data_IF_196013298730
#
_entry.id   IF_196013298730
#
_cell.length_a   1.000
_cell.length_b   1.000
_cell.length_c   1.000
_cell.angle_alpha   90.00
_cell.angle_beta   90.00
_cell.angle_gamma   90.00
#
_symmetry.space_group_name_H-M   'P 1'
#
loop_
_entity.id
_entity.type
_entity.pdbx_description
1 polymer ?
#
# COMPACT_ATOMS: atom_id res chain seq x y z
N UNK A 1 64.37 -3.71 -9.88
CA UNK A 1 62.85 -4.46 -9.83
C UNK A 1 61.69 -3.43 -9.04
N UNK A 2 61.95 -2.18 -9.35
CA UNK A 2 60.51 -1.56 -9.18
C UNK A 2 59.74 -0.83 -10.17
N UNK A 3 59.81 -0.76 -11.17
CA UNK A 3 59.45 -0.52 -12.38
C UNK A 3 58.19 -1.35 -12.95
N UNK A 4 58.73 -2.67 -12.91
CA UNK A 4 57.65 -3.80 -13.15
C UNK A 4 56.83 -4.14 -12.28
N UNK A 5 56.91 -3.71 -11.31
CA UNK A 5 55.74 -4.05 -9.60
C UNK A 5 54.82 -2.55 -9.85
N UNK A 6 55.25 -1.53 -10.55
CA UNK A 6 54.47 -0.65 -10.67
C UNK A 6 53.39 -0.42 -11.84
N UNK A 7 53.17 -1.12 -12.78
CA UNK A 7 53.51 -1.43 -13.55
C UNK A 7 52.04 -2.65 -13.69
N UNK A 8 52.13 -3.72 -12.86
CA UNK A 8 51.67 -5.01 -12.56
C UNK A 8 50.45 -4.14 -11.81
N UNK A 9 50.97 -3.21 -10.74
CA UNK A 9 49.89 -2.87 -9.33
C UNK A 9 48.74 -1.70 -10.76
N UNK A 10 49.20 -0.72 -11.36
CA UNK A 10 48.49 -0.32 -11.97
C UNK A 10 47.57 -0.85 -12.80
N UNK A 11 47.82 -2.02 -13.30
CA UNK A 11 47.09 -3.05 -15.05
C UNK A 11 46.06 -3.07 -13.63
N UNK A 12 46.62 -3.96 -12.38
CA UNK A 12 45.22 -4.56 -11.56
C UNK A 12 44.42 -3.43 -11.39
N UNK A 13 45.02 -2.50 -10.78
CA UNK A 13 44.06 -1.23 -10.97
C UNK A 13 43.38 -0.96 -11.57
N UNK A 14 43.58 -0.58 -12.82
CA UNK A 14 42.78 -0.66 -13.94
C UNK A 14 41.70 -0.96 -14.31
N UNK A 15 42.24 -2.59 -14.46
CA UNK A 15 41.17 -4.11 -14.85
C UNK A 15 40.04 -3.80 -13.40
N UNK A 16 40.61 -3.60 -12.18
CA UNK A 16 39.32 -3.61 -10.83
C UNK A 16 38.50 -2.20 -11.40
N UNK A 17 38.93 -1.29 -11.68
CA UNK A 17 38.02 0.23 -12.07
C UNK A 17 37.26 0.06 -12.85
N UNK A 18 37.49 -0.63 -14.18
CA UNK A 18 36.88 -1.18 -15.07
C UNK A 18 35.70 -2.59 -14.81
N UNK A 19 36.09 -3.29 -14.27
CA UNK A 19 35.34 -4.15 -13.57
C UNK A 19 33.84 -3.50 -12.86
N UNK A 20 35.02 -2.67 -11.98
CA UNK A 20 33.20 -2.01 -11.18
C UNK A 20 32.35 -1.27 -11.91
N UNK A 21 33.13 -0.65 -12.63
CA UNK A 21 32.32 0.27 -13.73
C UNK A 21 31.19 -0.27 -14.88
N UNK A 22 31.93 -1.00 -15.28
CA UNK A 22 31.12 -2.63 -15.78
C UNK A 22 30.12 -3.15 -15.28
N UNK A 23 30.46 -3.31 -13.97
CA UNK A 23 29.40 -4.28 -12.84
C UNK A 23 28.26 -3.34 -12.55
N UNK A 24 28.67 -1.83 -12.22
CA UNK A 24 27.38 -1.02 -12.17
C UNK A 24 27.10 -0.60 -13.45
N UNK A 25 27.14 -0.77 -14.49
CA UNK A 25 26.70 -0.74 -15.66
C UNK A 25 25.31 -1.85 -16.01
N UNK A 26 26.13 -2.81 -15.59
CA UNK A 26 25.22 -4.22 -15.94
C UNK A 26 24.18 -4.58 -14.87
N UNK A 27 24.07 -3.92 -13.74
CA UNK A 27 23.31 -3.81 -12.65
C UNK A 27 22.30 -2.78 -13.24
N UNK A 28 22.43 -1.64 -13.95
CA UNK A 28 21.60 -0.85 -14.34
C UNK A 28 20.88 -1.48 -15.80
N UNK A 29 20.93 -1.85 -16.20
CA UNK A 29 20.85 -2.46 -17.53
C UNK A 29 19.92 -3.90 -16.46
N UNK A 30 20.28 -4.76 -15.84
CA UNK A 30 19.50 -5.15 -14.94
C UNK A 30 17.90 -4.82 -14.39
N UNK A 31 18.62 -4.04 -14.03
CA UNK A 31 17.24 -3.03 -12.82
C UNK A 31 16.31 -2.14 -14.17
N UNK A 32 16.81 -1.81 -15.48
CA UNK A 32 16.29 -1.30 -16.35
C UNK A 32 15.22 -2.59 -17.22
N UNK A 33 15.79 -3.42 -17.30
CA UNK A 33 15.08 -5.08 -18.29
C UNK A 33 14.37 -4.96 -17.36
N UNK A 34 14.58 -5.13 -15.90
CA UNK A 34 13.02 -5.46 -14.60
C UNK A 34 12.30 -4.71 -15.10
N UNK A 35 11.93 -3.48 -14.58
CA UNK A 35 11.41 -2.55 -14.70
C UNK A 35 10.63 -2.53 -16.04
N UNK A 36 10.95 -2.64 -16.90
CA UNK A 36 10.41 -2.49 -18.55
C UNK A 36 9.74 -3.55 -18.71
N UNK A 37 10.40 -5.19 -18.48
CA UNK A 37 9.51 -6.30 -18.02
C UNK A 37 8.12 -6.16 -18.16
N UNK A 38 8.19 -5.50 -16.31
CA UNK A 38 7.29 -5.06 -15.57
C UNK A 38 5.83 -4.45 -16.82
N UNK A 39 6.78 -3.70 -17.28
CA UNK A 39 5.52 -2.75 -18.03
C UNK A 39 5.27 -3.48 -18.97
N UNK A 40 5.75 -4.28 -19.46
CA UNK A 40 5.24 -4.74 -21.21
C UNK A 40 4.59 -6.21 -20.56
N UNK A 41 4.72 -6.75 -19.40
CA UNK A 41 4.10 -7.60 -19.30
C UNK A 41 2.07 -6.85 -19.04
N UNK A 42 2.20 -5.61 -18.26
CA UNK A 42 0.89 -4.67 -18.07
C UNK A 42 0.50 -4.28 -19.16
N UNK A 43 0.89 -3.77 -20.02
CA UNK A 43 0.65 -3.47 -21.99
C UNK A 43 0.13 -4.71 -22.70
N UNK A 44 0.71 -6.09 -22.65
CA UNK A 44 0.43 -7.18 -23.23
C UNK A 44 0.91 -6.85 -24.53
N UNK A 45 2.48 -6.40 -24.31
CA UNK A 45 3.37 -6.25 -25.23
C UNK A 45 4.49 -7.42 -25.24
N UNK A 46 3.43 -8.96 -25.72
CA UNK A 46 4.36 -10.01 -25.91
C UNK A 46 6.16 -9.72 -26.81
N UNK A 47 6.01 -8.76 -27.85
CA UNK A 47 7.09 -9.07 -27.90
C UNK A 47 8.26 -8.14 -26.97
N UNK A 48 7.57 -6.94 -26.50
CA UNK A 48 8.73 -5.87 -25.37
C UNK A 48 8.78 -7.07 -24.12
N UNK A 49 7.95 -8.32 -23.97
CA UNK A 49 8.24 -9.02 -22.39
C UNK A 49 8.75 -10.32 -22.98
N UNK A 50 9.59 -10.29 -24.11
CA UNK A 50 10.44 -11.55 -24.53
C UNK A 50 11.45 -10.86 -24.36
N UNK A 51 11.96 -9.56 -24.93
CA UNK A 51 12.91 -8.54 -25.34
C UNK A 51 13.57 -8.40 -23.87
N UNK A 52 12.82 -7.95 -22.74
CA UNK A 52 13.15 -7.76 -21.47
C UNK A 52 13.67 -9.24 -20.27
N UNK A 53 12.84 -10.40 -20.99
CA UNK A 53 13.16 -11.19 -20.43
C UNK A 53 14.87 -11.94 -20.93
N UNK A 54 15.02 -11.59 -22.42
CA UNK A 54 16.15 -11.80 -22.86
C UNK A 54 17.36 -11.21 -22.23
N UNK A 55 17.07 -9.98 -21.72
CA UNK A 55 17.96 -9.10 -21.22
C UNK A 55 17.91 -9.33 -19.54
N UNK A 56 16.85 -9.89 -18.69
CA UNK A 56 16.99 -10.06 -17.35
C UNK A 56 18.04 -11.39 -17.20
N UNK A 57 18.12 -12.55 -18.47
CA UNK A 57 18.78 -13.64 -18.00
C UNK A 57 19.94 -13.25 -18.90
N UNK A 58 20.23 -12.46 -19.52
CA UNK A 58 21.88 -11.91 -20.08
C UNK A 58 22.27 -11.34 -18.42
N UNK A 59 21.61 -10.16 -18.48
CA UNK A 59 22.45 -9.14 -17.08
C UNK A 59 22.62 -9.91 -15.93
N UNK A 60 21.37 -10.50 -15.48
CA UNK A 60 21.71 -11.31 -13.87
C UNK A 60 22.54 -12.69 -14.27
N UNK A 61 22.92 -13.24 -15.52
CA UNK A 61 23.82 -14.37 -15.33
C UNK A 61 25.24 -13.88 -14.98
N UNK A 62 25.46 -12.44 -15.62
CA UNK A 62 26.50 -11.52 -15.25
C UNK A 62 27.42 -11.22 -14.11
N UNK A 63 25.65 -11.04 -13.61
CA UNK A 63 25.84 -10.32 -11.96
C UNK A 63 25.48 -11.52 -10.96
N UNK A 64 25.52 -12.77 -11.62
CA UNK A 64 25.53 -13.93 -10.41
C UNK A 64 24.21 -13.78 -9.86
N UNK A 65 23.08 -13.49 -10.24
CA UNK A 65 21.47 -13.55 -9.61
C UNK A 65 21.25 -14.53 -10.10
N UNK A 66 19.88 -14.90 -9.37
CA UNK A 66 19.06 -16.14 -9.26
C UNK A 66 17.89 -15.73 -10.67
N UNK A 67 17.81 -16.46 -11.64
CA UNK A 67 17.75 -15.99 -13.00
C UNK A 67 16.26 -17.33 -13.64
N UNK A 68 17.26 -18.49 -12.17
CA UNK A 68 15.86 -19.51 -13.20
C UNK A 68 14.50 -18.93 -13.36
N UNK A 69 13.79 -18.12 -12.73
CA UNK A 69 12.59 -17.99 -13.21
C UNK A 69 11.99 -17.29 -14.77
N UNK A 70 13.18 -16.31 -14.91
CA UNK A 70 12.94 -15.73 -16.07
C UNK A 70 13.30 -16.85 -16.96
N UNK A 71 14.25 -17.68 -17.26
CA UNK A 71 14.84 -18.66 -17.78
C UNK A 71 12.98 -19.88 -18.52
N UNK A 72 12.03 -19.85 -17.10
CA UNK A 72 11.39 -20.36 -17.54
C UNK A 72 10.05 -19.88 -17.82
N UNK A 73 9.99 -18.51 -17.63
CA UNK A 73 8.92 -17.43 -18.21
C UNK A 73 9.46 -17.49 -19.53
N UNK A 74 10.42 -17.15 -20.26
CA UNK A 74 10.90 -16.83 -21.53
C UNK A 74 10.82 -18.26 -22.21
N UNK A 75 10.86 -19.25 -21.86
CA UNK A 75 11.33 -20.74 -22.65
C UNK A 75 9.43 -20.66 -22.66
N UNK A 76 8.57 -20.55 -21.86
CA UNK A 76 6.97 -20.77 -21.82
C UNK A 76 6.57 -19.68 -23.02
N UNK A 77 6.97 -18.41 -23.52
CA UNK A 77 6.85 -17.61 -24.27
C UNK A 77 7.21 -17.71 -25.21
N UNK A 78 8.52 -18.62 -25.78
CA UNK A 78 9.25 -19.17 -26.63
C UNK A 78 9.96 -20.05 -26.60
N UNK A 79 9.27 -21.31 -27.19
CA UNK A 79 9.82 -22.41 -27.31
C UNK A 79 10.95 -22.98 -27.82
N UNK A 80 11.54 -22.08 -28.65
CA UNK A 80 12.75 -22.38 -29.51
C UNK A 80 14.13 -21.98 -28.45
N UNK A 81 13.77 -21.36 -27.38
CA UNK A 81 15.35 -20.94 -26.62
C UNK A 81 15.57 -22.24 -25.62
N UNK A 82 16.58 -23.11 -25.95
CA UNK A 82 17.31 -23.98 -25.14
C UNK A 82 18.38 -23.34 -24.35
N UNK A 83 18.35 -23.70 -22.97
CA UNK A 83 19.27 -23.33 -22.25
C UNK A 83 20.45 -24.45 -21.09
N UNK A 84 21.24 -24.47 -22.36
CA UNK A 84 22.64 -25.25 -21.29
C UNK A 84 22.74 -24.93 -19.70
N UNK A 85 22.61 -25.49 -18.87
CA UNK A 85 23.46 -25.31 -17.70
C UNK A 85 24.55 -25.82 -17.67
N UNK A 86 25.78 -25.41 -17.08
CA UNK A 86 27.28 -25.66 -16.58
C UNK A 86 26.66 -25.62 -15.11
N UNK A 87 26.89 -26.96 -14.17
CA UNK A 87 27.41 -27.43 -12.87
C UNK A 87 28.56 -26.99 -12.47
N UNK A 88 28.46 -26.17 -11.58
CA UNK A 88 29.47 -25.98 -10.74
C UNK A 88 29.21 -26.38 -9.51
N UNK A 89 30.06 -27.32 -8.89
CA UNK A 89 30.16 -28.30 -7.39
C UNK A 89 29.84 -27.30 -6.22
N UNK A 90 29.65 -27.38 -5.38
CA UNK A 90 29.44 -26.94 -3.95
C UNK A 90 30.71 -27.15 -3.17
N UNK A 91 31.19 -26.46 -2.52
CA UNK A 91 31.98 -26.81 -0.75
C UNK A 91 31.38 -25.75 -0.01
N UNK A 92 31.18 -26.60 1.07
CA UNK A 92 30.15 -26.14 2.12
C UNK A 92 31.54 -26.24 3.08
N UNK A 93 31.80 -25.20 4.08
CA UNK A 93 32.35 -25.29 5.44
C UNK A 93 31.77 -24.32 6.05
N UNK A 94 31.44 -25.06 7.35
CA UNK A 94 30.95 -24.75 8.63
C UNK A 94 32.36 -24.19 9.59
N UNK A 95 32.03 -22.76 10.37
CA UNK A 95 32.72 -22.60 11.28
C UNK A 95 32.18 -22.13 12.21
N UNK A 96 31.78 -22.81 13.46
CA UNK A 96 31.24 -21.50 14.63
C UNK A 96 32.39 -21.01 15.08
N UNK A 97 33.09 -20.03 15.86
CA UNK A 97 33.28 -19.28 16.79
C UNK A 97 32.79 -18.34 18.11
N UNK A 98 32.19 -18.82 19.08
CA UNK A 98 32.09 -18.21 20.03
C UNK A 98 33.24 -16.91 20.75
N UNK A 99 33.69 -15.91 20.53
CA UNK A 99 34.46 -14.97 21.46
C UNK A 99 33.68 -13.85 22.50
N UNK A 100 34.42 -13.95 23.83
CA UNK A 100 33.71 -13.09 24.61
C UNK A 100 34.60 -11.74 24.55
N UNK A 101 34.19 -10.31 25.20
CA UNK A 101 34.54 -9.03 25.61
C UNK A 101 36.03 -9.15 24.75
N UNK A 102 35.57 -7.45 23.82
CA UNK A 102 36.32 -6.50 24.04
C UNK A 102 35.71 -4.87 24.08
N UNK A 103 36.33 -4.43 25.19
CA UNK A 103 35.77 -2.50 25.41
C UNK A 103 35.00 -2.31 24.37
N UNK A 104 33.97 -1.81 24.73
CA UNK A 104 33.12 -1.95 23.24
C UNK A 104 33.16 -0.15 23.17
N UNK A 105 33.60 -0.02 22.29
CA UNK A 105 33.37 2.10 21.47
C UNK A 105 31.96 2.31 21.23
N UNK A 106 31.39 3.42 21.20
CA UNK A 106 29.95 4.25 21.18
C UNK A 106 29.90 3.61 19.52
N UNK A 107 29.26 2.89 19.03
CA UNK A 107 28.87 2.20 17.94
C UNK A 107 27.67 2.88 16.89
N UNK A 108 27.66 4.21 17.39
CA UNK A 108 26.24 5.03 16.87
C UNK A 108 26.25 6.65 17.21
N UNK A 109 26.62 7.46 16.58
CA UNK A 109 26.54 9.27 16.60
C UNK A 109 25.10 9.16 16.06
N UNK A 110 24.61 10.25 16.74
CA UNK A 110 23.80 11.59 15.89
C UNK A 110 24.31 11.96 14.86
N UNK A 111 23.91 12.50 13.47
CA UNK A 111 24.46 13.48 12.34
C UNK A 111 23.21 14.61 12.62
N UNK A 112 22.46 14.34 12.78
CA UNK A 112 21.35 15.59 12.93
C UNK A 112 20.34 15.70 13.66
N UNK A 113 19.86 16.97 13.81
CA UNK A 113 18.38 16.99 14.74
C UNK A 113 17.29 17.91 13.68
N UNK A 114 16.69 17.81 13.15
CA UNK A 114 15.78 19.20 12.34
C UNK A 114 13.97 18.43 12.74
N UNK A 115 13.67 19.86 12.73
CA UNK A 115 11.79 19.89 13.01
C UNK A 115 11.62 20.74 11.69
N UNK A 116 11.09 19.84 10.99
CA UNK A 116 10.05 20.08 9.50
C UNK A 116 8.98 19.94 9.46
N UNK A 117 8.05 20.56 9.10
CA UNK A 117 6.57 20.24 8.47
C UNK A 117 5.41 19.32 9.82
N UNK A 118 6.04 19.56 10.92
CA UNK A 118 5.87 18.66 12.36
C UNK A 118 5.85 17.51 12.49
N UNK A 119 7.37 17.29 11.54
CA UNK A 119 8.37 15.96 12.04
C UNK A 119 9.39 16.36 12.59
N UNK A 120 9.93 15.35 13.45
CA UNK A 120 11.06 15.15 13.77
C UNK A 120 11.99 14.47 13.04
N UNK A 121 13.09 15.13 12.73
CA UNK A 121 13.90 14.05 12.24
C UNK A 121 14.86 14.09 12.33
N UNK A 122 15.61 12.57 12.45
CA UNK A 122 16.76 12.49 13.12
C UNK A 122 17.63 11.31 12.19
N UNK A 123 18.91 11.76 11.87
CA UNK A 123 19.94 11.45 11.33
C UNK A 123 20.95 10.87 12.37
N UNK A 124 21.61 9.75 11.49
CA UNK A 124 22.53 8.76 12.10
C UNK A 124 23.59 8.42 11.35
N UNK A 125 25.03 8.48 11.90
CA UNK A 125 26.14 8.47 10.95
C UNK A 125 25.95 6.63 10.69
N UNK A 126 25.64 5.88 11.55
CA UNK A 126 25.57 4.82 11.31
C UNK A 126 23.90 4.05 11.01
N UNK A 127 23.71 2.87 10.25
CA UNK A 127 23.18 2.70 10.29
C UNK A 127 22.20 1.79 11.36
N UNK A 128 20.75 2.33 11.31
CA UNK A 128 19.66 1.60 12.20
C UNK A 128 18.78 1.00 11.48
N UNK A 129 18.03 -0.34 12.52
CA UNK A 129 17.48 -0.86 12.30
C UNK A 129 15.93 -0.89 12.37
N UNK A 130 14.72 -1.30 11.72
CA UNK A 130 13.05 -1.06 12.98
C UNK A 130 13.33 -1.80 13.59
N UNK A 131 13.93 -2.91 13.55
CA UNK A 131 14.05 -4.53 14.70
C UNK A 131 14.86 -3.62 15.96
N UNK A 132 15.35 -2.47 16.48
CA UNK A 132 15.89 -1.76 16.99
C UNK A 132 15.46 -0.73 17.80
N UNK A 133 14.04 -0.34 17.41
CA UNK A 133 13.75 0.81 17.55
C UNK A 133 12.22 -0.16 18.38
N UNK A 134 12.12 0.58 19.61
CA UNK A 134 10.76 0.12 20.52
C UNK A 134 9.75 1.18 20.59
N UNK A 135 8.60 1.20 20.17
CA UNK A 135 7.51 1.84 20.29
C UNK A 135 6.68 1.80 21.45
N UNK A 136 6.10 2.83 22.17
CA UNK A 136 4.74 3.22 23.15
C UNK A 136 4.69 3.81 23.79
N UNK A 137 3.49 3.90 24.35
CA UNK A 137 2.98 4.98 24.62
C UNK A 137 2.94 4.87 26.29
N UNK A 138 3.02 6.44 27.04
CA UNK A 138 2.50 6.78 28.43
C UNK A 138 2.05 7.57 28.64
N UNK A 139 1.70 7.74 30.13
CA UNK A 139 0.50 8.21 30.51
C UNK A 139 0.72 8.79 32.11
N UNK A 140 1.49 9.48 32.33
CA UNK A 140 1.65 9.59 33.69
C UNK A 140 1.17 11.03 34.38
N UNK A 141 0.05 11.43 35.11
CA UNK A 141 -0.80 12.21 35.71
C UNK A 141 -1.54 13.04 34.48
N UNK A 142 -1.45 14.42 34.04
CA UNK A 142 -2.20 14.88 33.04
C UNK A 142 -1.18 14.79 31.64
N UNK A 143 -0.17 14.27 31.69
CA UNK A 143 0.52 14.30 30.68
C UNK A 143 0.99 12.98 29.78
N UNK A 144 0.52 12.79 28.43
CA UNK A 144 0.98 11.93 27.56
C UNK A 144 2.21 11.76 26.72
N UNK A 145 2.82 10.88 26.66
CA UNK A 145 3.80 10.72 26.12
C UNK A 145 4.32 9.37 25.14
N UNK A 146 4.50 9.52 24.20
CA UNK A 146 4.75 8.45 23.09
C UNK A 146 6.48 8.40 23.11
N UNK A 147 7.09 7.21 23.58
CA UNK A 147 8.27 6.62 23.70
C UNK A 147 8.65 5.94 22.61
N UNK A 148 9.84 6.35 22.10
CA UNK A 148 10.75 5.67 20.53
C UNK A 148 12.22 5.50 21.41
N UNK A 149 12.57 3.98 22.14
CA UNK A 149 13.66 3.55 22.30
C UNK A 149 14.56 3.08 21.39
N UNK A 150 15.67 3.28 20.89
CA UNK A 150 16.62 2.29 20.22
C UNK A 150 17.11 1.98 21.08
N UNK A 151 17.50 1.09 20.58
CA UNK A 151 18.76 0.08 21.07
C UNK A 151 20.48 0.39 20.61
N UNK A 152 21.19 0.97 21.58
CA UNK A 152 22.47 1.65 21.09
C UNK A 152 23.37 2.50 22.30
N UNK A 153 24.61 2.66 22.06
CA UNK A 153 25.19 3.59 22.92
C UNK A 153 25.44 4.67 22.25
N UNK A 154 25.00 6.02 22.52
CA UNK A 154 25.27 7.01 21.33
C UNK A 154 25.83 8.21 22.06
N UNK A 155 27.32 8.44 21.32
CA UNK A 155 28.20 9.34 22.41
C UNK A 155 27.49 10.47 22.65
N UNK A 156 26.77 11.01 21.87
CA UNK A 156 26.62 12.60 21.93
C UNK A 156 25.01 12.86 22.23
N UNK A 157 24.79 11.85 22.45
CA UNK A 157 22.80 11.46 22.99
C UNK A 157 22.78 12.26 24.22
N UNK A 158 22.87 13.47 24.35
CA UNK A 158 22.99 14.74 25.02
C UNK A 158 21.32 14.79 25.57
N UNK A 159 20.82 15.47 26.84
CA UNK A 159 19.66 15.68 27.00
C UNK A 159 18.87 16.62 25.90
N UNK A 160 18.92 16.52 24.84
CA UNK A 160 17.98 17.85 23.62
C UNK A 160 16.85 17.83 24.18
N UNK A 161 16.48 19.15 24.37
CA UNK A 161 14.99 19.81 24.48
C UNK A 161 14.62 19.89 22.92
N UNK A 162 13.45 19.83 22.54
CA UNK A 162 13.03 20.68 21.32
C UNK A 162 11.65 20.94 21.58
N UNK A 163 11.21 22.46 20.78
CA UNK A 163 9.65 22.80 20.62
C UNK A 163 9.33 22.70 19.24
N UNK A 164 8.09 22.30 19.24
CA UNK A 164 7.49 21.93 18.32
C UNK A 164 6.19 22.43 18.27
N UNK A 165 5.51 23.37 17.54
CA UNK A 165 3.83 23.83 17.68
C UNK A 165 2.89 22.58 17.78
N UNK A 166 2.15 23.01 18.74
CA UNK A 166 0.98 22.30 19.39
C UNK A 166 1.84 21.10 20.10
N UNK A 167 2.88 20.74 20.38
CA UNK A 167 3.36 19.36 21.27
C UNK A 167 4.02 20.48 22.83
N UNK A 168 3.94 19.86 23.77
CA UNK A 168 4.22 20.75 25.05
C UNK A 168 5.87 20.62 25.01
N UNK A 169 6.76 18.94 24.90
CA UNK A 169 7.65 18.89 25.02
C UNK A 169 8.32 17.92 24.03
N UNK A 170 9.68 18.12 23.46
CA UNK A 170 10.47 16.78 23.06
C UNK A 170 11.36 16.90 23.53
N UNK A 171 11.46 14.97 24.17
CA UNK A 171 13.13 14.99 24.71
C UNK A 171 13.96 14.08 24.07
N UNK A 172 15.22 13.88 23.11
CA UNK A 172 16.23 13.21 23.09
C UNK A 172 17.03 13.01 24.36
N UNK A 173 17.47 12.10 24.85
CA UNK A 173 18.78 11.83 25.49
C UNK A 173 19.06 10.21 25.59
N UNK A 174 20.07 9.73 25.89
CA UNK A 174 20.26 8.42 26.19
C UNK A 174 20.31 7.69 27.43
N UNK A 175 18.92 7.15 27.61
CA UNK A 175 17.81 6.98 28.85
C UNK A 175 18.53 5.58 29.45
N UNK A 176 19.20 4.81 29.62
CA UNK A 176 19.97 3.95 29.85
C UNK A 176 21.41 3.50 29.24
N UNK A 177 22.16 3.16 29.43
CA UNK A 177 23.61 2.60 29.07
C UNK A 177 23.53 2.21 27.54
N UNK A 178 22.48 1.48 27.06
CA UNK A 178 22.17 0.73 25.69
C UNK A 178 20.54 1.30 25.35
N UNK A 179 20.63 2.84 25.70
CA UNK A 179 18.86 2.76 25.17
C UNK A 179 18.79 4.85 24.84
N UNK A 180 18.58 4.48 23.57
CA UNK A 180 18.54 6.26 23.52
C UNK A 180 16.88 6.11 23.13
N UNK A 181 16.61 7.33 24.15
CA UNK A 181 14.82 7.85 24.44
C UNK A 181 15.07 8.91 23.57
N UNK A 182 13.59 9.06 22.74
CA UNK A 182 13.15 9.90 22.19
C UNK A 182 11.57 10.15 22.70
N UNK A 183 10.97 10.95 23.34
CA UNK A 183 9.62 10.91 23.78
C UNK A 183 9.71 12.42 23.34
N UNK A 184 7.98 12.43 22.77
CA UNK A 184 6.95 13.83 22.57
C UNK A 184 5.89 13.48 23.63
N UNK A 185 6.10 14.44 24.21
CA UNK A 185 5.07 14.65 26.00
C UNK A 185 4.40 15.71 25.44
N UNK A 186 2.94 16.42 25.72
CA UNK A 186 1.63 16.52 25.92
C UNK A 186 0.68 16.46 26.99
N UNK A 187 -0.25 17.47 26.97
CA UNK A 187 -1.62 17.17 28.12
C UNK A 187 -2.32 16.66 27.58
N UNK A 188 -2.55 16.34 25.88
CA UNK A 188 -3.70 15.77 25.35
C UNK A 188 -2.52 14.44 24.65
N UNK A 189 -3.03 12.85 24.36
CA UNK A 189 -2.57 12.00 23.62
C UNK A 189 -1.98 12.34 21.90
N UNK A 190 -1.24 12.49 21.85
CA UNK A 190 -0.88 13.04 20.36
C UNK A 190 -0.66 11.45 19.54
N UNK A 191 -1.34 11.95 18.15
CA UNK A 191 -1.20 10.58 17.55
C UNK A 191 0.67 11.26 16.42
N UNK A 192 1.44 9.95 17.13
CA UNK A 192 2.44 10.31 16.30
C UNK A 192 2.97 9.10 15.04
N UNK A 193 3.72 8.74 14.10
CA UNK A 193 3.81 7.76 13.33
C UNK A 193 5.45 8.10 13.33
N UNK A 194 6.14 6.77 12.61
CA UNK A 194 7.59 7.18 12.45
C UNK A 194 7.80 6.38 11.70
N UNK A 195 8.94 6.75 10.55
CA UNK A 195 9.77 5.94 9.26
C UNK A 195 11.12 5.65 9.94
N UNK A 196 11.74 4.65 9.19
CA UNK A 196 12.96 4.22 10.02
C UNK A 196 13.81 4.18 7.92
N UNK A 197 14.53 4.49 7.56
CA UNK A 197 15.05 4.77 6.45
C UNK A 197 16.56 4.90 6.93
N UNK A 198 17.19 2.91 6.41
CA UNK A 198 18.96 3.21 6.87
C UNK A 198 19.61 3.80 7.79
N UNK A 199 20.04 5.40 7.89
CA UNK A 199 20.58 5.85 8.48
C UNK A 199 19.44 7.02 9.18
N UNK A 200 18.37 6.95 8.86
CA UNK A 200 17.46 8.29 8.93
C UNK A 200 15.98 7.70 10.48
N UNK A 201 15.28 8.81 11.05
CA UNK A 201 13.99 8.12 11.66
C UNK A 201 13.59 9.87 11.44
N UNK A 202 12.27 9.46 11.30
CA UNK A 202 11.47 10.41 11.01
C UNK A 202 10.31 10.34 11.56
N UNK A 203 9.62 10.74 12.41
CA UNK A 203 8.37 10.75 13.31
C UNK A 203 8.05 12.07 13.75
N UNK A 204 6.62 11.91 12.81
CA UNK A 204 5.37 12.93 12.88
C UNK A 204 4.45 13.15 13.75
N UNK A 205 4.15 13.82 13.84
CA UNK A 205 3.11 14.11 15.02
C UNK A 205 2.07 14.71 14.50
N UNK A 206 0.82 14.51 15.16
CA UNK A 206 0.23 15.01 14.00
C UNK A 206 -0.83 15.78 15.75
N UNK A 207 -0.68 17.49 15.41
CA UNK A 207 -1.27 18.31 16.32
C UNK A 207 -2.70 18.10 16.05
N UNK A 208 -3.57 18.34 17.06
CA UNK A 208 -5.05 18.85 16.47
C UNK A 208 -4.80 20.36 16.62
N UNK A 209 -5.27 21.43 15.55
CA UNK A 209 -4.90 22.92 15.00
C UNK A 209 -5.66 23.63 16.09
N UNK A 210 -5.39 24.01 17.40
CA UNK A 210 -6.73 25.11 17.69
C UNK A 210 -6.78 26.12 16.58
N UNK A 211 -8.02 26.27 15.63
CA UNK A 211 -8.76 27.49 15.27
C UNK A 211 -9.04 28.39 16.40
N UNK A 212 -8.13 29.69 16.43
CA UNK A 212 -8.77 30.84 17.23
C UNK A 212 -10.13 31.18 16.76
N UNK A 213 -10.88 31.35 17.81
CA UNK A 213 -12.11 31.47 17.34
C UNK A 213 -12.19 33.04 16.78
N UNK A 214 -12.26 33.61 15.33
CA UNK A 214 -12.86 34.86 15.22
C UNK A 214 -14.22 35.43 16.05
N UNK A 215 -14.29 36.71 16.18
CA UNK A 215 -15.47 36.85 16.84
C UNK A 215 -16.54 37.00 15.68
N UNK A 216 -18.02 36.10 16.09
CA UNK A 216 -19.59 36.16 15.36
C UNK A 216 -19.80 37.60 15.08
N UNK A 217 -19.58 37.61 13.83
CA UNK A 217 -20.66 39.50 13.28
C UNK A 217 -21.96 38.83 13.00
N UNK A 218 -22.94 39.50 13.23
CA UNK A 218 -23.82 39.23 13.32
C UNK A 218 -24.98 39.01 12.01
N UNK A 219 -25.74 38.13 12.38
CA UNK A 219 -26.51 37.67 11.24
C UNK A 219 -27.29 38.51 10.36
N UNK A 220 -27.26 38.37 8.89
CA UNK A 220 -27.63 38.88 7.81
C UNK A 220 -28.42 37.66 7.40
N UNK A 221 -29.99 37.72 7.49
CA UNK A 221 -30.88 37.09 6.95
C UNK A 221 -30.46 37.09 5.47
N UNK A 222 -30.55 36.10 5.05
CA UNK A 222 -30.11 35.75 3.24
C UNK A 222 -31.17 34.62 2.73
N UNK A 223 -32.25 35.41 2.03
CA UNK A 223 -32.84 34.64 0.99
C UNK A 223 -32.71 33.20 0.32
N UNK A 224 -33.01 32.01 0.80
CA UNK A 224 -32.07 30.85 0.56
C UNK A 224 -32.38 30.23 -0.69
N UNK A 225 -33.71 30.36 -1.60
CA UNK A 225 -34.47 30.00 -2.69
C UNK A 225 -33.33 29.88 -4.18
N UNK A 226 -32.37 31.04 -4.31
CA UNK A 226 -32.27 31.41 -6.05
C UNK A 226 -30.66 30.68 -5.81
N UNK A 227 -29.87 30.91 -4.74
CA UNK A 227 -28.07 30.52 -4.89
C UNK A 227 -28.63 28.72 -5.12
N UNK A 228 -29.32 28.25 -4.29
CA UNK A 228 -29.46 25.88 -4.24
C UNK A 228 -29.51 25.26 -5.36
N UNK A 229 -29.65 26.24 -6.73
CA UNK A 229 -30.13 25.54 -8.29
C UNK A 229 -28.76 26.17 -8.48
N UNK A 230 -27.94 27.12 -8.71
CA UNK A 230 -26.54 27.34 -9.19
C UNK A 230 -25.77 26.54 -8.85
N UNK A 231 -26.03 25.93 -7.63
CA UNK A 231 -24.80 25.30 -6.81
C UNK A 231 -24.92 23.71 -7.23
N UNK A 232 -26.09 23.45 -7.31
CA UNK A 232 -26.46 21.67 -7.76
C UNK A 232 -25.93 21.80 -9.06
N UNK A 233 -26.73 22.52 -10.00
CA UNK A 233 -25.92 22.52 -11.35
C UNK A 233 -24.24 22.66 -11.80
N UNK A 234 -23.91 23.49 -11.13
CA UNK A 234 -22.27 23.35 -11.09
C UNK A 234 -21.65 22.22 -10.36
N UNK A 235 -22.22 21.56 -9.00
CA UNK A 235 -21.87 20.20 -8.78
C UNK A 235 -22.20 19.09 -9.73
N UNK A 236 -23.33 19.26 -10.30
CA UNK A 236 -23.42 18.02 -11.09
C UNK A 236 -22.74 18.15 -12.77
N UNK A 237 -22.46 19.40 -13.19
CA UNK A 237 -21.67 19.71 -14.20
C UNK A 237 -19.98 18.74 -13.70
N UNK A 238 -18.94 19.38 -12.47
CA UNK A 238 -17.74 18.90 -12.29
C UNK A 238 -18.38 17.14 -11.73
N UNK A 239 -19.53 16.77 -11.44
CA UNK A 239 -19.34 15.10 -11.50
C UNK A 239 -19.66 14.37 -12.75
N UNK A 240 -19.87 15.45 -13.60
CA UNK A 240 -20.09 14.82 -14.97
C UNK A 240 -18.77 14.54 -15.82
N UNK A 241 -17.70 15.53 -15.16
CA UNK A 241 -16.43 15.59 -16.13
C UNK A 241 -15.82 14.51 -15.35
N UNK A 242 -16.14 13.45 -14.21
CA UNK A 242 -15.08 12.51 -13.40
C UNK A 242 -15.96 10.98 -13.85
N UNK A 243 -15.02 10.72 -14.18
CA UNK A 243 -14.77 9.04 -15.08
C UNK A 243 -14.44 8.24 -13.84
N UNK A 244 -15.73 6.97 -13.37
CA UNK A 244 -15.58 5.88 -12.63
C UNK A 244 -15.82 4.63 -13.27
N UNK A 245 -14.72 4.12 -13.06
CA UNK A 245 -14.35 2.29 -13.38
C UNK A 245 -15.27 1.23 -12.05
N UNK A 246 -16.14 0.88 -12.09
CA UNK A 246 -16.48 -0.29 -11.31
C UNK A 246 -16.84 -1.28 -11.64
N UNK A 247 -15.61 -2.54 -10.77
CA UNK A 247 -15.36 -3.84 -11.16
C UNK A 247 -15.94 -4.83 -10.12
N UNK A 248 -17.08 -5.38 -10.75
CA UNK A 248 -17.82 -6.52 -10.10
C UNK A 248 -17.23 -8.16 -9.86
N UNK A 249 -16.50 -8.22 -8.82
CA UNK A 249 -15.55 -9.13 -8.52
C UNK A 249 -15.99 -10.34 -8.84
N UNK A 250 -15.16 -11.48 -9.73
CA UNK A 250 -15.26 -13.04 -10.25
C UNK A 250 -16.35 -12.70 -11.47
N UNK A 251 -16.90 -14.03 -11.60
CA UNK A 251 -18.29 -14.05 -12.38
C UNK A 251 -17.85 -15.53 -13.63
N UNK A 252 -18.67 -16.12 -14.11
CA UNK A 252 -18.98 -17.01 -15.00
C UNK A 252 -18.07 -18.01 -14.29
N UNK A 253 -17.37 -18.95 -14.83
CA UNK A 253 -16.36 -19.82 -13.98
C UNK A 253 -15.81 -19.27 -12.72
N UNK A 254 -15.79 -18.14 -12.36
CA UNK A 254 -14.91 -17.93 -11.08
C UNK A 254 -16.50 -17.22 -9.90
N UNK A 255 -16.65 -18.43 -8.90
CA UNK A 255 -17.83 -18.16 -8.32
C UNK A 255 -17.31 -17.24 -7.16
N UNK A 256 -16.13 -16.72 -7.34
CA UNK A 256 -16.08 -16.17 -5.39
C UNK A 256 -15.67 -17.13 -4.51
N UNK A 257 -16.14 -16.52 -3.35
CA UNK A 257 -15.69 -17.12 -1.93
C UNK A 257 -17.62 -17.51 -1.93
N UNK A 258 -18.10 -18.90 -1.29
CA UNK A 258 -19.05 -19.63 -1.11
C UNK A 258 -19.23 -19.46 -0.33
N UNK A 259 -20.25 -18.75 0.67
CA UNK A 259 -21.43 -18.96 1.76
C UNK A 259 -22.32 -19.91 1.76
N UNK A 260 -22.89 -20.19 3.23
CA UNK A 260 -24.11 -20.86 3.03
C UNK A 260 -25.25 -20.89 2.06
N UNK A 261 -25.74 -22.15 2.30
CA UNK A 261 -26.61 -22.01 1.05
C UNK A 261 -26.70 -22.12 -0.14
N UNK A 262 -25.20 -22.05 -0.95
CA UNK A 262 -24.85 -22.30 -1.82
C UNK A 262 -24.94 -20.31 -2.33
N UNK A 263 -24.70 -19.51 -1.35
CA UNK A 263 -24.41 -18.09 -1.66
C UNK A 263 -23.16 -17.63 -2.38
N UNK A 264 -22.85 -17.41 -3.75
CA UNK A 264 -22.10 -16.96 -4.57
C UNK A 264 -21.66 -15.84 -4.40
N UNK A 265 -20.54 -15.32 -4.08
CA UNK A 265 -20.02 -13.84 -4.14
C UNK A 265 -20.52 -13.09 -5.57
N UNK A 266 -19.86 -13.75 -6.63
CA UNK A 266 -20.28 -13.15 -7.92
C UNK A 266 -21.47 -12.86 -7.84
N UNK A 267 -22.24 -13.52 -7.01
CA UNK A 267 -23.77 -12.91 -7.37
C UNK A 267 -24.05 -11.49 -6.69
N UNK A 268 -23.72 -11.52 -4.86
CA UNK A 268 -23.68 -10.28 -4.48
C UNK A 268 -23.09 -9.23 -5.11
N UNK A 269 -21.47 -9.32 -5.52
CA UNK A 269 -21.14 -7.93 -5.74
C UNK A 269 -21.53 -7.61 -6.88
N UNK A 270 -22.27 -8.50 -8.19
CA UNK A 270 -22.76 -7.65 -9.21
C UNK A 270 -23.73 -7.21 -8.86
N UNK A 271 -24.87 -7.80 -7.89
CA UNK A 271 -25.89 -6.87 -7.74
C UNK A 271 -25.28 -5.43 -6.71
N UNK A 272 -24.75 -5.72 -6.06
CA UNK A 272 -23.76 -4.23 -5.30
C UNK A 272 -23.73 -3.30 -6.57
N UNK A 273 -22.96 -3.74 -7.50
CA UNK A 273 -22.28 -3.30 -8.58
C UNK A 273 -23.25 -2.56 -9.38
N UNK A 274 -24.37 -3.16 -9.79
CA UNK A 274 -25.30 -2.74 -10.24
C UNK A 274 -26.32 -1.49 -9.83
N UNK A 275 -26.34 -1.53 -8.52
CA UNK A 275 -27.12 -0.74 -8.05
C UNK A 275 -26.12 0.93 -7.63
N UNK A 276 -24.73 0.26 -7.49
CA UNK A 276 -23.84 1.60 -7.34
C UNK A 276 -23.54 2.74 -9.19
N UNK A 277 -23.60 1.89 -9.85
CA UNK A 277 -23.82 2.19 -11.38
C UNK A 277 -24.83 3.16 -11.43
N UNK A 278 -26.07 2.87 -11.04
CA UNK A 278 -27.23 3.85 -11.12
C UNK A 278 -26.95 4.05 -10.19
N UNK A 279 -26.77 4.54 -9.36
CA UNK A 279 -26.80 5.60 -7.83
C UNK A 279 -25.24 6.82 -8.60
N UNK A 280 -25.02 6.12 -9.11
CA UNK A 280 -23.50 7.04 -9.48
C UNK A 280 -23.85 7.88 -10.89
N UNK A 281 -24.36 7.24 -12.03
CA UNK A 281 -25.18 7.49 -13.25
C UNK A 281 -26.14 8.70 -12.75
N UNK A 282 -26.77 8.90 -11.39
CA UNK A 282 -28.22 9.60 -11.22
C UNK A 282 -27.42 11.11 -10.48
N UNK A 283 -26.19 10.56 -9.98
CA UNK A 283 -25.25 11.83 -9.65
C UNK A 283 -24.35 12.74 -10.66
N UNK A 284 -24.20 12.03 -11.81
CA UNK A 284 -23.91 12.80 -12.86
C UNK A 284 -22.54 12.06 -13.27
N UNK A 285 -22.21 11.26 -12.58
CA UNK A 285 -20.69 10.81 -12.87
C UNK A 285 -20.84 9.93 -14.80
N UNK A 286 -19.66 9.63 -14.85
CA UNK A 286 -19.62 8.70 -16.11
C UNK A 286 -18.85 6.68 -15.23
N UNK A 287 -19.54 6.43 -15.60
CA UNK A 287 -19.63 5.31 -15.14
C UNK A 287 -19.68 4.35 -16.01
N UNK A 288 -18.39 2.89 -15.58
CA UNK A 288 -18.15 1.72 -16.57
C UNK A 288 -18.16 0.60 -15.57
N UNK A 289 -18.71 -0.34 -15.99
CA UNK A 289 -18.97 -1.33 -15.30
C UNK A 289 -17.74 -2.87 -16.13
N UNK A 290 -17.09 -3.34 -15.14
CA UNK A 290 -15.97 -4.53 -15.89
C UNK A 290 -17.10 -5.40 -16.46
N UNK A 291 -17.94 -5.88 -15.96
CA UNK A 291 -19.35 -6.52 -16.30
C UNK A 291 -20.34 -6.11 -15.62
N UNK A 292 -21.20 -6.88 -16.55
CA UNK A 292 -22.69 -6.16 -16.12
C UNK A 292 -24.11 -7.45 -16.40
N UNK A 293 -23.24 -8.51 -16.45
CA UNK A 293 -23.92 -10.00 -16.39
C UNK A 293 -23.08 -10.79 -15.74
N UNK A 294 -23.41 -12.35 -15.63
CA UNK A 294 -22.62 -13.41 -14.99
C UNK A 294 -21.53 -13.74 -16.03
N UNK A 295 -20.42 -13.07 -16.50
CA UNK A 295 -19.26 -13.36 -17.06
C UNK A 295 -18.04 -13.40 -16.32
N UNK A 296 -17.41 -14.48 -17.00
CA UNK A 296 -15.63 -14.34 -16.47
C UNK A 296 -15.14 -13.01 -16.64
N UNK A 297 -14.27 -12.04 -16.14
CA UNK A 297 -13.26 -11.21 -16.42
C UNK A 297 -12.25 -11.47 -15.94
N UNK A 298 -11.20 -11.48 -16.74
CA UNK A 298 -9.41 -11.68 -15.88
C UNK A 298 -9.12 -10.77 -15.26
N UNK A 299 -8.25 -11.04 -14.23
CA UNK A 299 -7.72 -9.36 -13.31
C UNK A 299 -7.06 -8.49 -14.04
N UNK A 300 -6.78 -8.73 -15.40
CA UNK A 300 -5.72 -7.69 -15.91
C UNK A 300 -6.89 -6.94 -16.53
N UNK A 301 -8.16 -7.36 -17.34
CA UNK A 301 -8.60 -6.99 -17.86
C UNK A 301 -9.06 -5.59 -17.12
N UNK A 302 -9.50 -5.97 -16.09
CA UNK A 302 -10.49 -5.24 -14.89
C UNK A 302 -9.50 -3.56 -15.11
N UNK A 303 -8.29 -3.58 -14.71
CA UNK A 303 -7.60 -2.37 -14.66
C UNK A 303 -7.40 -1.79 -16.20
N UNK A 304 -7.29 -3.03 -17.34
CA UNK A 304 -7.26 -2.05 -18.70
C UNK A 304 -8.57 -1.30 -19.06
N UNK A 305 -9.37 -2.36 -18.59
CA UNK A 305 -10.66 -1.05 -18.89
C UNK A 305 -10.38 0.47 -18.23
N UNK A 306 -10.16 0.42 -17.13
CA UNK A 306 -10.15 1.63 -16.56
C UNK A 306 -9.44 2.37 -17.13
N UNK A 307 -8.02 2.24 -17.26
CA UNK A 307 -7.21 2.59 -18.04
C UNK A 307 -7.58 3.33 -19.65
N UNK A 308 -8.39 2.22 -19.92
CA UNK A 308 -8.47 2.97 -21.68
C UNK A 308 -9.60 3.83 -21.81
N UNK A 309 -10.50 3.74 -20.21
CA UNK A 309 -11.58 4.47 -20.12
C UNK A 309 -11.26 6.19 -19.38
N UNK A 310 -9.87 6.25 -19.30
CA UNK A 310 -8.82 7.22 -18.59
C UNK A 310 -9.77 7.48 -17.47
N UNK A 311 -9.93 6.59 -15.92
CA UNK A 311 -10.64 6.71 -14.86
C UNK A 311 -10.11 7.43 -14.42
N UNK A 312 -10.85 8.47 -13.62
CA UNK A 312 -10.16 9.10 -12.46
C UNK A 312 -10.57 8.28 -11.24
N UNK A 313 -11.35 7.50 -10.46
CA UNK A 313 -11.59 6.33 -9.86
C UNK A 313 -11.61 4.68 -10.28
N UNK A 314 -11.10 3.57 -9.82
CA UNK A 314 -11.48 2.32 -9.95
C UNK A 314 -11.90 1.73 -8.53
N UNK A 315 -13.01 1.34 -8.71
CA UNK A 315 -13.02 0.62 -7.34
C UNK A 315 -13.80 -0.91 -7.20
N UNK A 316 -13.22 -1.75 -6.97
CA UNK A 316 -13.96 -3.07 -7.38
C UNK A 316 -14.42 -3.86 -6.24
N UNK A 317 -15.09 -4.54 -5.84
CA UNK A 317 -16.19 -4.68 -5.03
C UNK A 317 -16.32 -6.60 -4.79
N UNK A 318 -16.05 -6.86 -3.74
CA UNK A 318 -16.06 -8.15 -3.41
C UNK A 318 -16.82 -8.61 -1.99
N UNK A 319 -16.85 -10.01 -1.43
CA UNK A 319 -18.10 -10.09 -0.17
C UNK A 319 -16.48 -11.27 0.26
N UNK A 320 -16.15 -10.85 1.31
CA UNK A 320 -15.05 -11.68 2.09
C UNK A 320 -15.20 -12.76 2.79
N UNK A 321 -14.09 -13.77 3.26
CA UNK A 321 -14.36 -14.76 3.40
C UNK A 321 -13.38 -15.38 4.52
N UNK A 322 -13.99 -15.72 5.73
CA UNK A 322 -13.23 -16.67 6.42
C UNK A 322 -12.70 -18.12 6.19
N UNK A 323 -11.81 -19.03 7.02
CA UNK A 323 -11.80 -20.06 7.06
C UNK A 323 -12.87 -20.34 8.25
N UNK A 324 -13.47 -21.83 7.57
CA UNK A 324 -14.74 -22.39 8.60
C UNK A 324 -14.49 -22.52 10.11
N UNK A 325 -13.63 -22.45 10.32
CA UNK A 325 -13.35 -22.52 12.00
C UNK A 325 -13.44 -21.02 12.37
N UNK A 326 -13.39 -20.14 11.78
CA UNK A 326 -13.68 -18.52 12.23
C UNK A 326 -14.77 -18.27 11.39
N UNK A 327 -15.45 -18.42 10.30
CA UNK A 327 -16.79 -18.41 9.57
C UNK A 327 -17.81 -17.81 10.66
N UNK A 328 -18.28 -18.25 11.47
CA UNK A 328 -18.71 -17.41 12.51
C UNK A 328 -18.62 -16.47 13.38
N UNK A 329 -17.34 -15.90 13.03
CA UNK A 329 -16.63 -14.69 14.30
C UNK A 329 -15.79 -13.66 13.26
N UNK A 330 -15.76 -13.87 11.61
CA UNK A 330 -15.31 -13.09 10.92
C UNK A 330 -16.79 -12.20 10.55
N UNK A 331 -16.89 -11.13 10.65
CA UNK A 331 -18.08 -10.42 10.44
C UNK A 331 -17.50 -8.72 10.12
N UNK A 332 -18.20 -7.93 9.13
CA UNK A 332 -18.06 -6.50 9.19
C UNK A 332 -17.40 -6.25 7.59
N UNK A 333 -17.21 -4.77 7.47
CA UNK A 333 -17.43 -4.54 5.88
C UNK A 333 -15.98 -3.64 6.11
N UNK A 334 -15.08 -3.87 4.96
CA UNK A 334 -13.77 -3.26 5.13
C UNK A 334 -13.59 -2.47 3.53
N UNK A 335 -12.20 -1.69 3.46
CA UNK A 335 -11.41 -1.34 2.51
C UNK A 335 -10.47 -0.67 2.33
N UNK A 336 -10.29 -1.43 1.26
CA UNK A 336 -8.74 -1.77 1.10
C UNK A 336 -8.44 -1.46 -0.38
N UNK A 337 -6.58 -0.62 0.00
CA UNK A 337 -6.22 0.06 -1.18
C UNK A 337 -4.62 -0.35 -1.90
N UNK A 338 -4.27 -0.44 -2.64
CA UNK A 338 -3.30 -0.89 -3.03
C UNK A 338 -1.67 -0.20 -2.41
N UNK A 339 -0.84 -1.09 -1.85
CA UNK A 339 0.21 -0.82 -1.22
C UNK A 339 0.81 -2.39 -0.88
N UNK A 340 2.18 -2.40 -0.53
CA UNK A 340 3.02 -3.63 0.43
C UNK A 340 2.62 -3.89 1.60
N UNK A 341 1.42 -5.05 1.56
CA UNK A 341 0.74 -5.36 3.01
C UNK A 341 2.02 -5.77 3.87
N UNK A 342 1.74 -4.78 4.94
CA UNK A 342 2.61 -4.86 6.65
C UNK A 342 1.69 -5.37 7.40
N UNK A 343 0.11 -6.05 7.20
CA UNK A 343 -0.42 -6.74 8.44
C UNK A 343 -0.51 -8.28 7.82
N UNK A 344 -0.47 -9.53 8.90
CA UNK A 344 -0.74 -10.67 8.47
C UNK A 344 -1.97 -11.13 8.18
N UNK A 345 -3.18 -10.11 8.60
CA UNK A 345 -4.70 -10.45 7.90
C UNK A 345 -4.98 -9.67 6.49
N UNK A 346 -4.39 -8.48 6.09
CA UNK A 346 -4.17 -7.87 4.94
C UNK A 346 -3.63 -8.79 3.84
N UNK A 347 -2.46 -9.59 3.93
CA UNK A 347 -1.88 -10.87 3.38
C UNK A 347 -2.83 -11.68 3.02
N UNK A 348 -3.62 -11.99 3.92
CA UNK A 348 -4.86 -13.44 4.06
C UNK A 348 -5.50 -13.10 2.76
N UNK A 349 -5.94 -11.92 3.43
CA UNK A 349 -7.14 -11.31 2.27
C UNK A 349 -6.76 -11.45 0.34
N UNK A 350 -5.32 -10.72 0.54
CA UNK A 350 -5.40 -10.47 -0.93
C UNK A 350 -4.98 -12.09 -0.73
N UNK A 351 -4.02 -13.20 -0.10
CA UNK A 351 -3.68 -14.06 -0.75
C UNK A 351 -5.30 -15.02 -1.57
N UNK A 352 -6.26 -15.12 -0.93
CA UNK A 352 -7.56 -15.64 -1.26
C UNK A 352 -8.23 -15.04 -2.83
N UNK A 353 -8.09 -13.43 -3.10
CA UNK A 353 -8.35 -12.93 -3.95
C UNK A 353 -7.64 -13.55 -4.90
N UNK A 354 -6.04 -13.28 -4.45
CA UNK A 354 -5.22 -13.21 -5.82
C UNK A 354 -5.16 -14.32 -6.26
N UNK A 355 -6.00 -15.85 -5.68
CA UNK A 355 -5.85 -17.09 -5.96
C UNK A 355 -6.55 -17.31 -7.77
N UNK A 356 -7.56 -16.68 -8.15
CA UNK A 356 -8.48 -16.92 -9.06
C UNK A 356 -7.39 -16.85 -10.43
N UNK A 357 -5.94 -16.25 -10.34
CA UNK A 357 -5.73 -16.16 -11.83
C UNK A 357 -3.73 -16.66 -11.27
N UNK A 358 -3.15 -17.34 -10.95
CA UNK A 358 -2.34 -17.69 -10.83
C UNK A 358 -1.49 -17.44 -11.82
N UNK A 359 -1.72 -17.29 -13.08
CA UNK A 359 -0.64 -17.47 -14.65
C UNK A 359 -0.15 -16.51 -15.04
N UNK A 360 -0.20 -14.62 -14.91
CA UNK A 360 0.43 -13.77 -15.45
C UNK A 360 1.63 -12.92 -14.79
N UNK A 361 2.34 -13.36 -13.45
CA UNK A 361 3.19 -12.49 -13.31
C UNK A 361 3.97 -13.23 -12.16
N UNK A 362 5.41 -13.45 -12.17
CA UNK A 362 6.40 -13.79 -10.83
C UNK A 362 5.87 -13.09 -9.42
N UNK A 363 5.95 -13.53 -9.13
CA UNK A 363 5.73 -12.69 -7.25
C UNK A 363 7.05 -11.88 -7.34
N UNK A 364 8.21 -11.86 -7.57
CA UNK A 364 9.00 -11.02 -7.85
C UNK A 364 8.80 -9.57 -8.60
N UNK A 365 8.18 -9.73 -9.92
CA UNK A 365 7.58 -8.76 -10.62
C UNK A 365 6.54 -7.91 -10.00
N UNK A 366 5.82 -8.91 -9.47
CA UNK A 366 4.60 -8.40 -8.49
C UNK A 366 4.91 -7.32 -6.99
N UNK A 367 6.35 -7.79 -6.38
CA UNK A 367 6.80 -7.02 -5.33
C UNK A 367 7.66 -5.58 -5.76
N UNK A 368 8.14 -5.60 -7.46
CA UNK A 368 8.77 -4.81 -7.60
C UNK A 368 7.60 -3.83 -8.43
N UNK A 369 6.50 -4.40 -8.76
CA UNK A 369 5.30 -3.60 -9.37
C UNK A 369 4.97 -2.71 -8.58
N UNK A 370 4.88 -3.47 -6.92
CA UNK A 370 4.60 -2.54 -5.57
C UNK A 370 5.39 -1.49 -5.40
N UNK A 371 6.45 -1.68 -5.23
CA UNK A 371 7.77 -0.93 -5.01
C UNK A 371 7.93 0.53 -6.30
N UNK A 372 7.09 0.27 -7.43
CA UNK A 372 7.18 1.39 -8.03
C UNK A 372 5.66 2.33 -7.95
N UNK A 373 4.56 1.86 -6.83
CA UNK A 373 3.36 2.59 -6.79
C UNK A 373 4.52 4.19 -6.02
N UNK A 374 3.12 5.17 -7.01
CA UNK A 374 3.11 6.24 -7.17
C UNK A 374 2.53 6.44 -5.83
N UNK A 375 3.53 7.18 -4.59
CA UNK A 375 3.16 7.73 -3.36
C UNK A 375 1.67 8.97 -3.37
N UNK A 376 1.74 9.57 -4.20
CA UNK A 376 0.44 10.21 -4.21
C UNK A 376 -0.95 9.25 -4.62
N UNK A 377 -0.54 8.28 -5.41
CA UNK A 377 -1.52 7.93 -6.03
C UNK A 377 -2.16 6.56 -4.88
N UNK A 378 -0.84 6.07 -3.36
CA UNK A 378 -1.26 5.20 -2.91
C UNK A 378 -2.25 6.40 -1.53
N UNK A 379 -1.77 7.78 -1.49
CA UNK A 379 -2.29 8.64 -0.47
C UNK A 379 -3.74 8.88 -1.48
N UNK A 380 -3.76 9.35 -2.21
CA UNK A 380 -5.45 9.19 -3.08
C UNK A 380 -5.90 8.02 -2.72
N UNK A 381 -5.72 6.90 -3.22
CA UNK A 381 -6.65 5.54 -2.69
C UNK A 381 -6.83 5.46 -1.30
N UNK A 382 -6.00 5.88 -0.45
CA UNK A 382 -6.09 5.87 1.15
C UNK A 382 -7.54 6.52 1.60
N UNK A 383 -7.35 8.00 1.34
CA UNK A 383 -8.43 9.49 1.07
C UNK A 383 -9.47 8.42 1.03
N UNK A 384 -9.53 8.27 -0.36
CA UNK A 384 -11.09 7.73 -0.82
C UNK A 384 -11.77 5.92 -0.49
N UNK A 385 -10.92 5.02 0.04
CA UNK A 385 -10.91 4.13 0.96
C UNK A 385 -11.46 5.18 2.40
N UNK A 386 -11.27 5.94 2.96
CA UNK A 386 -11.77 6.60 4.16
C UNK A 386 -13.02 7.11 3.82
N UNK A 387 -13.31 8.02 2.91
CA UNK A 387 -14.63 8.69 2.46
C UNK A 387 -15.22 7.08 2.56
N UNK A 388 -15.51 6.59 1.42
CA UNK A 388 -15.92 5.50 1.42
C UNK A 388 -16.29 4.29 2.69
N UNK A 389 -15.56 3.58 3.34
CA UNK A 389 -15.51 3.38 4.60
C UNK A 389 -16.59 3.95 6.16
N UNK A 390 -16.09 5.24 5.78
CA UNK A 390 -17.35 5.76 6.83
C UNK A 390 -18.59 6.28 6.08
N UNK A 391 -18.98 6.34 4.84
CA UNK A 391 -20.22 6.55 4.33
C UNK A 391 -20.89 5.41 4.12
N UNK A 392 -20.20 4.03 4.12
CA UNK A 392 -20.84 2.85 3.85
C UNK A 392 -21.53 2.25 5.59
N UNK A 393 -20.49 2.60 6.61
CA UNK A 393 -20.57 2.44 7.97
C UNK A 393 -22.16 3.49 8.36
N UNK A 394 -21.82 4.38 7.63
CA UNK A 394 -23.23 5.42 8.78
C UNK A 394 -24.32 4.66 7.61
N UNK A 395 -24.19 4.37 6.02
CA UNK A 395 -25.47 4.24 6.06
C UNK A 395 -26.19 2.85 6.37
N UNK A 396 -24.99 2.16 6.59
CA UNK A 396 -26.15 0.50 7.16
C UNK A 396 -26.06 0.63 8.54
N UNK A 397 -25.41 1.15 9.47
CA UNK A 397 -25.40 1.59 10.90
C UNK A 397 -27.13 2.11 11.11
N UNK A 398 -27.57 3.26 10.16
CA UNK A 398 -28.78 3.25 10.56
C UNK A 398 -29.93 2.85 10.38
N UNK A 399 -29.64 1.03 9.81
CA UNK A 399 -30.78 0.13 9.61
C UNK A 399 -30.05 -1.27 10.57
N UNK A 400 -29.06 -1.62 10.80
CA UNK A 400 -28.34 -2.51 11.61
C UNK A 400 -28.11 -2.48 12.80
N UNK A 401 -27.67 -0.89 13.01
CA UNK A 401 -27.29 -0.66 14.07
C UNK A 401 -25.34 -1.46 14.63
N UNK A 402 -25.88 -2.24 15.77
CA UNK A 402 -24.42 -2.47 16.05
C UNK A 402 -23.89 -3.68 15.58
N UNK A 403 -24.67 -4.21 14.71
CA UNK A 403 -24.79 -5.46 13.88
C UNK A 403 -23.58 -5.18 12.42
N UNK A 404 -23.41 -4.07 12.87
CA UNK A 404 -22.43 -3.60 10.98
C UNK A 404 -20.59 -3.30 12.00
N UNK A 405 -20.02 -4.50 11.52
CA UNK A 405 -18.73 -3.89 12.61
C UNK A 405 -17.59 -2.99 11.32
N UNK A 406 -16.86 -2.22 11.73
CA UNK A 406 -15.86 -1.76 11.16
C UNK A 406 -14.43 -2.30 11.40
N UNK A 407 -14.09 -2.63 10.07
CA UNK A 407 -12.82 -3.52 9.45
C UNK A 407 -12.04 -3.04 9.57
N UNK A 408 -12.18 -1.64 9.12
CA UNK A 408 -11.68 -0.30 8.22
C UNK A 408 -10.93 0.04 7.15
N UNK A 409 -10.12 0.75 7.04
CA UNK A 409 -9.35 0.84 5.50
C UNK A 409 -7.77 -0.10 6.36
N UNK A 410 -7.49 -0.53 5.03
CA UNK A 410 -6.43 -1.42 5.28
C UNK A 410 -5.64 -1.54 3.90
N UNK A 411 -4.10 -1.07 4.04
CA UNK A 411 -3.43 -1.83 2.74
C UNK A 411 -3.20 -3.04 2.48
N UNK A 412 -3.07 -3.31 0.97
CA UNK A 412 -2.62 -4.92 1.11
C UNK A 412 -2.21 -5.23 -0.71
N UNK A 413 -1.49 -5.74 -1.11
CA UNK A 413 -1.24 -6.24 -2.47
C UNK A 413 -2.41 -7.05 -3.72
N UNK A 414 -3.34 -6.55 -3.26
CA UNK A 414 -4.56 -6.95 -4.27
C UNK A 414 -4.35 -6.90 -6.13
N UNK A 415 -4.25 -7.77 -6.59
CA UNK A 415 -4.15 -8.05 -7.87
C UNK A 415 -4.66 -7.46 -8.60
N UNK A 416 -5.69 -7.11 -8.46
CA UNK A 416 -7.41 -6.91 -9.02
C UNK A 416 -6.95 -5.00 -8.98
N UNK A 417 -6.22 -4.62 -8.01
CA UNK A 417 -5.72 -3.40 -8.31
C UNK A 417 -4.46 -2.72 -9.18
N UNK A 418 -3.80 -3.94 -9.32
CA UNK A 418 -2.42 -3.66 -9.96
C UNK A 418 -2.51 -3.45 -11.63
N UNK A 419 -1.87 -2.54 -12.11
CA UNK A 419 -1.73 -1.92 -13.09
C UNK A 419 -2.95 -0.90 -12.87
N UNK A 420 -3.79 -0.22 -12.64
CA UNK A 420 -4.68 0.64 -12.45
C UNK A 420 -3.89 1.97 -12.38
N UNK A 421 -3.99 2.90 -13.32
CA UNK A 421 -3.43 4.48 -13.28
C UNK A 421 -3.63 5.31 -12.54
N UNK A 422 -4.87 4.98 -11.85
CA UNK A 422 -5.66 6.46 -11.17
C UNK A 422 -5.66 5.28 -9.72
N UNK A 423 -6.23 6.05 -8.85
CA UNK A 423 -6.66 6.17 -7.46
C UNK A 423 -7.70 4.89 -7.54
N UNK A 424 -7.00 3.88 -6.49
CA UNK A 424 -8.46 2.40 -6.56
C UNK A 424 -8.26 1.86 -5.54
N UNK A 425 -9.58 1.02 -5.36
CA UNK A 425 -10.02 0.45 -4.02
C UNK A 425 -10.79 -0.53 -3.72
N UNK A 426 -10.33 -1.80 -3.45
CA UNK A 426 -11.17 -3.36 -3.25
C UNK A 426 -12.18 -2.87 -1.94
N UNK A 427 -13.67 -2.88 -2.24
CA UNK A 427 -14.42 -3.09 -0.76
C UNK A 427 -14.99 -4.48 -0.42
N UNK A 428 -14.81 -4.97 0.54
CA UNK A 428 -15.13 -5.96 1.14
C UNK A 428 -16.82 -5.75 1.82
N UNK A 429 -17.87 -5.78 0.81
CA UNK A 429 -19.39 -5.54 1.85
C UNK A 429 -19.46 -6.16 2.89
N UNK A 430 -18.96 -7.59 3.14
CA UNK A 430 -19.67 -8.00 4.28
C UNK A 430 -18.97 -9.38 4.03
N UNK A 431 -18.65 -10.34 5.13
CA UNK A 431 -18.47 -12.03 5.04
C UNK A 431 -19.23 -13.07 4.76
N UNK A 432 -19.18 -13.18 3.52
CA UNK A 432 -20.15 -14.22 3.03
C UNK A 432 -19.67 -15.38 3.18
N UNK A 433 -18.78 -15.89 4.48
CA UNK A 433 -18.90 -17.25 4.70
C UNK A 433 -19.55 -17.06 6.35
N UNK A 434 -20.06 -15.87 6.94
CA UNK A 434 -21.07 -15.66 7.98
C UNK A 434 -21.95 -16.09 7.87
N UNK A 435 -22.73 -17.30 8.75
CA UNK A 435 -24.01 -17.28 8.79
C UNK A 435 -24.98 -16.13 8.83
N UNK A 436 -24.61 -15.18 9.70
CA UNK A 436 -25.78 -13.81 9.64
C UNK A 436 -25.67 -13.16 8.96
N UNK A 437 -23.72 -12.77 7.91
CA UNK A 437 -23.88 -12.30 6.82
C UNK A 437 -24.35 -12.37 5.84
N UNK A 438 -24.17 -13.59 5.35
CA UNK A 438 -24.38 -13.98 4.01
C UNK A 438 -25.66 -13.74 4.01
N UNK A 439 -26.55 -14.06 4.65
CA UNK A 439 -27.99 -13.97 4.49
C UNK A 439 -28.50 -12.46 4.65
N UNK A 440 -27.84 -11.89 4.99
CA UNK A 440 -28.12 -10.33 4.74
C UNK A 440 -27.62 -9.21 3.57
N UNK A 441 -26.15 -9.94 3.34
CA UNK A 441 -25.83 -9.17 2.16
C UNK A 441 -26.47 -9.48 0.39
N UNK A 442 -27.38 -10.68 0.38
CA UNK A 442 -28.08 -11.53 0.00
C UNK A 442 -29.35 -10.47 -0.79
N UNK A 443 -29.76 -10.07 0.37
CA UNK A 443 -30.85 -9.16 0.21
C UNK A 443 -30.65 -7.76 -0.78
N UNK A 444 -31.30 -7.85 -1.62
CA UNK A 444 -31.70 -6.33 -2.13
C UNK A 444 -31.80 -5.46 -1.92
N UNK A 445 -32.52 -5.04 -0.57
CA UNK A 445 -32.09 -3.92 0.42
C UNK A 445 -31.15 -3.46 1.30
N UNK A 446 -30.24 -4.61 1.60
CA UNK A 446 -28.90 -4.52 2.26
C UNK A 446 -28.41 -3.75 0.60
N UNK A 447 -28.24 -4.32 -0.36
CA UNK A 447 -26.88 -4.06 -1.40
C UNK A 447 -27.29 -3.09 -1.98
N UNK A 448 -28.92 -2.43 -1.94
CA UNK A 448 -28.85 -1.28 -2.01
C UNK A 448 -28.71 0.09 -0.99
N UNK A 449 -28.44 -0.18 0.39
CA UNK A 449 -28.14 0.51 1.36
C UNK A 449 -26.49 0.48 0.93
N UNK A 450 -25.79 -0.29 1.25
CA UNK A 450 -24.34 -0.25 0.92
C UNK A 450 -23.87 0.46 -0.33
N UNK A 451 -24.55 0.13 -1.35
CA UNK A 451 -23.82 0.70 -3.13
C UNK A 451 -24.01 2.35 -2.39
N UNK A 452 -25.28 2.60 -1.78
CA UNK A 452 -25.48 4.05 -1.43
C UNK A 452 -24.40 4.63 -0.62
N UNK A 453 -23.91 3.95 0.30
CA UNK A 453 -22.87 4.47 1.28
C UNK A 453 -21.32 4.80 0.45
N UNK A 454 -21.70 3.64 -0.12
CA UNK A 454 -20.17 3.74 -1.44
C UNK A 454 -20.36 4.84 -2.45
N UNK A 455 -21.35 5.69 -2.95
CA UNK A 455 -22.11 6.58 -3.72
C UNK A 455 -21.79 7.96 -2.79
N UNK A 456 -22.39 7.74 -1.69
CA UNK A 456 -21.81 9.40 -1.36
C UNK A 456 -20.34 9.24 -0.68
N UNK A 457 -19.85 8.05 0.07
CA UNK A 457 -18.26 7.94 -0.26
C UNK A 457 -17.71 8.34 -1.32
N UNK A 458 -17.88 8.39 -2.52
CA UNK A 458 -17.16 8.88 -3.68
C UNK A 458 -17.62 10.22 -3.73
N UNK A 459 -18.37 10.50 -3.57
CA UNK A 459 -19.12 11.99 -3.75
C UNK A 459 -18.20 12.91 -2.73
N UNK A 460 -18.61 12.25 -1.24
CA UNK A 460 -17.22 13.01 -0.46
C UNK A 460 -15.54 13.48 -0.63
N UNK A 461 -15.36 11.79 -1.35
CA UNK A 461 -13.74 12.05 -1.80
C UNK A 461 -13.94 13.11 -2.93
N UNK A 462 -14.36 13.27 -3.70
CA UNK A 462 -14.42 14.15 -5.20
C UNK A 462 -14.62 15.60 -4.46
N UNK A 463 -15.94 15.87 -3.69
CA UNK A 463 -15.93 17.48 -3.21
C UNK A 463 -14.52 17.64 -1.96
N UNK A 464 -13.88 17.06 -1.79
CA UNK A 464 -13.39 17.09 -0.65
C UNK A 464 -11.38 17.19 -1.53
N UNK A 465 -11.23 16.81 -2.52
CA UNK A 465 -9.74 16.17 -3.04
C UNK A 465 -10.34 16.78 -5.22
N UNK A 466 -10.82 17.96 -5.35
CA UNK A 466 -10.48 18.78 -5.95
C UNK A 466 -9.51 19.34 -6.85
#
# INVERSE_FOLDING_TARGET
MTRNFLLILITIILIGTISFINASSHSSKFYFAKKNYVTAVLHDNRKKEIKYLKDLVKYGNILNKDIRKYKKELYRLDKNIVFIEKKKLKNIQFKKNYKKNKKQTSKFNIKSIDIKNNSIIINFTNKISIKTLKYFETQKKNKFSDVFDIVGRFKDASPIKLKMSGVDRIKISQYRYNTLRISVINNYNLKTFYIINRKQIIIKVSTKKKYKKTKVVKKINYNKKSKQIKISKLSSFENSMKTIVIDAGHGGKDSGAVGPRRQYEKTVVLGVAKNLYRNLKSKGFKVYLTRSRDKYVSLRYRTRLANKKNADIFISIHANAARKARASKAKGIETYFLSPARSKRAKRVAALENKGDMNSMSYSSKNILLTLLNRSKITSSQKMAIDIQSHMLHSLKKYYGSKIIDGGVREGPFWVLVGAQMPSVLIEVGYISHPKESRRIYTKKYQKRVSTGIANGITSYFAKNR
#
